data_IF_426703083311
#
_entry.id   IF_426703083311
#
_cell.length_a   1.000
_cell.length_b   1.000
_cell.length_c   1.000
_cell.angle_alpha   90.00
_cell.angle_beta   90.00
_cell.angle_gamma   90.00
#
_symmetry.space_group_name_H-M   'P 1'
#
loop_
_entity.id
_entity.type
_entity.pdbx_description
1 polymer ?
#
# COMPACT_ATOMS: atom_id res chain seq x y z
N UNK A 1 -23.31 2.46 -12.06
CA UNK A 1 -22.67 3.34 -10.59
C UNK A 1 -21.44 3.30 -10.30
N UNK A 2 -20.69 3.81 -9.85
CA UNK A 2 -18.78 3.47 -9.39
C UNK A 2 -19.11 2.11 -8.72
N UNK A 3 -17.58 1.26 -9.47
CA UNK A 3 -16.82 0.38 -8.85
C UNK A 3 -16.09 1.03 -7.79
N UNK A 4 -15.60 0.16 -6.64
CA UNK A 4 -14.78 0.31 -6.19
C UNK A 4 -13.44 -0.32 -6.85
N UNK A 5 -11.99 0.13 -6.86
CA UNK A 5 -10.94 -0.73 -7.10
C UNK A 5 -10.00 -0.83 -6.10
N UNK A 6 -9.97 -1.84 -5.96
CA UNK A 6 -8.76 -2.10 -4.50
C UNK A 6 -7.49 -2.11 -4.90
N UNK A 7 -6.78 -0.94 -3.84
CA UNK A 7 -5.37 -1.22 -4.03
C UNK A 7 -4.99 -2.64 -3.04
N UNK A 8 -3.77 -3.04 -3.84
CA UNK A 8 -3.05 -3.84 -3.58
C UNK A 8 -2.54 -3.79 -1.88
N UNK A 9 -2.37 -4.55 -1.55
CA UNK A 9 -1.44 -5.07 0.01
C UNK A 9 -0.13 -4.90 -0.37
N UNK A 10 0.24 -3.95 0.52
CA UNK A 10 2.27 -4.05 0.67
C UNK A 10 2.22 -5.06 1.48
N UNK A 11 3.32 -5.69 1.41
CA UNK A 11 3.91 -7.26 2.22
C UNK A 11 5.16 -6.59 3.02
N UNK A 12 6.03 -7.54 3.76
CA UNK A 12 6.59 -7.28 4.69
C UNK A 12 7.86 -7.60 3.48
N UNK A 13 8.97 -7.04 3.82
CA UNK A 13 9.97 -7.11 3.52
C UNK A 13 10.15 -8.84 2.98
N UNK A 14 10.12 -9.84 4.15
CA UNK A 14 10.82 -10.95 3.67
C UNK A 14 10.08 -11.90 2.66
N UNK A 15 8.50 -11.67 2.59
CA UNK A 15 7.38 -11.84 1.48
C UNK A 15 7.84 -11.46 0.12
N UNK A 16 7.87 -10.30 -0.08
CA UNK A 16 8.99 -9.23 -0.97
C UNK A 16 10.09 -10.34 -1.77
N UNK A 17 11.10 -10.12 -0.76
CA UNK A 17 12.12 -11.07 -0.89
C UNK A 17 11.89 -12.75 -1.65
N UNK A 18 10.60 -13.21 -1.05
CA UNK A 18 10.74 -14.39 -1.91
C UNK A 18 9.81 -14.77 -2.76
N UNK A 19 9.34 -13.31 -2.88
CA UNK A 19 8.43 -13.40 -4.40
C UNK A 19 9.60 -13.02 -5.23
N UNK A 20 10.56 -12.15 -5.33
CA UNK A 20 11.27 -11.56 -6.30
C UNK A 20 12.78 -13.18 -6.07
N UNK A 21 12.91 -13.50 -5.48
CA UNK A 21 13.72 -14.96 -5.68
C UNK A 21 13.04 -15.74 -6.09
N UNK A 22 11.36 -16.29 -5.99
CA UNK A 22 10.90 -17.04 -7.07
C UNK A 22 10.76 -16.24 -8.40
N UNK A 23 10.41 -15.62 -8.98
CA UNK A 23 10.43 -14.35 -10.61
C UNK A 23 11.81 -14.68 -10.84
N UNK A 24 13.33 -14.98 -10.13
CA UNK A 24 14.50 -14.87 -11.11
C UNK A 24 15.06 -16.49 -10.82
N UNK A 25 14.51 -16.95 -9.96
CA UNK A 25 14.53 -18.94 -10.89
C UNK A 25 13.90 -19.25 -11.64
N UNK A 26 12.37 -18.56 -11.53
CA UNK A 26 11.83 -18.79 -13.11
C UNK A 26 11.86 -18.49 -14.38
N UNK A 27 12.98 -17.46 -14.39
CA UNK A 27 13.20 -16.74 -15.26
C UNK A 27 14.16 -17.14 -16.04
N UNK A 28 15.41 -18.01 -14.76
CA UNK A 28 16.87 -18.55 -14.94
C UNK A 28 15.79 -19.63 -16.03
N UNK A 29 14.93 -20.32 -15.64
CA UNK A 29 14.22 -21.50 -15.81
C UNK A 29 13.79 -21.84 -17.31
N UNK A 30 13.12 -20.73 -17.53
CA UNK A 30 12.20 -20.14 -18.85
C UNK A 30 13.49 -19.98 -20.00
N UNK A 31 14.22 -19.22 -19.47
CA UNK A 31 14.71 -18.31 -20.75
C UNK A 31 16.20 -18.24 -20.34
N UNK A 32 17.10 -18.75 -19.48
CA UNK A 32 18.49 -18.92 -19.26
C UNK A 32 18.69 -17.75 -18.52
N UNK A 33 18.14 -16.77 -18.19
CA UNK A 33 18.07 -15.15 -17.73
C UNK A 33 18.73 -15.07 -16.36
N UNK A 34 19.67 -15.55 -15.57
CA UNK A 34 20.43 -15.74 -15.00
C UNK A 34 20.13 -14.16 -14.19
N UNK A 35 19.64 -13.77 -12.82
CA UNK A 35 19.44 -13.03 -12.13
C UNK A 35 20.67 -11.91 -11.98
N UNK A 36 20.37 -10.53 -11.83
CA UNK A 36 21.77 -9.42 -11.87
C UNK A 36 22.05 -9.92 -10.40
N UNK A 37 23.31 -9.44 -10.30
CA UNK A 37 23.98 -9.36 -8.91
C UNK A 37 23.49 -8.48 -7.66
N UNK A 38 22.56 -7.87 -8.23
CA UNK A 38 22.16 -6.75 -7.07
C UNK A 38 20.79 -5.94 -7.82
N UNK A 39 20.18 -5.44 -7.14
CA UNK A 39 18.75 -4.53 -7.71
C UNK A 39 18.60 -3.30 -7.03
N UNK A 40 18.23 -2.08 -7.46
CA UNK A 40 17.78 -1.20 -6.69
C UNK A 40 16.74 -0.76 -6.19
N UNK A 41 16.64 -0.44 -5.02
CA UNK A 41 15.25 -0.22 -4.37
C UNK A 41 15.21 0.71 -4.06
N UNK A 42 13.75 1.88 -4.53
CA UNK A 42 13.52 3.20 -4.14
C UNK A 42 12.57 3.01 -3.16
N UNK A 43 13.10 3.85 -1.83
CA UNK A 43 12.08 4.26 -0.77
C UNK A 43 11.22 5.32 -0.86
N UNK A 44 10.06 5.05 -0.55
CA UNK A 44 9.69 6.73 -0.48
C UNK A 44 8.81 6.67 1.20
N UNK A 45 8.58 7.47 1.83
CA UNK A 45 7.92 7.79 3.01
C UNK A 45 6.68 7.05 3.13
N UNK A 46 6.42 6.54 4.14
CA UNK A 46 5.01 5.54 4.65
C UNK A 46 4.44 6.84 5.38
N UNK A 47 3.27 6.86 4.78
CA UNK A 47 2.35 8.41 5.77
C UNK A 47 1.32 7.47 6.24
N UNK A 48 1.15 8.05 7.48
CA UNK A 48 0.50 7.71 8.22
C UNK A 48 -1.22 8.63 8.87
N UNK A 49 -2.00 7.71 7.91
CA UNK A 49 -3.35 8.61 7.50
C UNK A 49 -4.24 7.39 7.58
N UNK A 50 -5.26 8.18 6.73
CA UNK A 50 -6.22 6.54 5.94
C UNK A 50 -5.90 6.75 4.12
N UNK A 51 -5.89 5.22 3.64
CA UNK A 51 -6.03 5.22 2.45
C UNK A 51 -6.99 6.19 1.90
N UNK A 52 -6.88 6.49 0.85
CA UNK A 52 -8.13 7.30 -0.30
C UNK A 52 -7.65 7.67 -1.56
N UNK A 53 -8.32 7.39 -2.56
CA UNK A 53 -8.17 7.17 -4.53
C UNK A 53 -9.28 8.56 -4.76
N UNK A 54 -8.68 9.12 -6.36
CA UNK A 54 -9.56 9.09 -6.30
C UNK A 54 -9.74 8.81 -7.73
N UNK A 55 -10.88 8.76 -8.67
CA UNK A 55 -10.85 7.50 -9.70
C UNK A 55 -12.01 8.07 -10.96
N UNK A 56 -10.88 8.15 -12.15
CA UNK A 56 -12.02 8.86 -12.89
C UNK A 56 -12.11 7.65 -13.83
N UNK A 57 -13.34 7.55 -14.95
CA UNK A 57 -13.64 6.65 -15.74
C UNK A 57 -14.30 7.73 -16.56
N UNK A 58 -15.29 6.60 -17.76
CA UNK A 58 -16.36 7.08 -18.66
C UNK A 58 -15.47 8.08 -19.90
N UNK A 59 -14.05 8.03 -19.88
CA UNK A 59 -13.53 9.33 -20.58
C UNK A 59 -13.91 9.03 -21.99
N UNK A 60 -14.89 10.07 -22.36
CA UNK A 60 -15.69 11.10 -23.27
C UNK A 60 -14.85 11.92 -24.35
N UNK A 61 -14.34 11.83 -25.26
CA UNK A 61 -14.34 12.90 -26.68
C UNK A 61 -15.07 13.89 -26.34
N UNK A 62 -15.34 15.19 -26.03
CA UNK A 62 -16.76 15.99 -26.28
C UNK A 62 -16.70 16.78 -27.52
N UNK A 63 -17.95 16.37 -28.45
CA UNK A 63 -17.93 16.82 -29.76
C UNK A 63 -16.54 16.80 -30.67
N UNK A 64 -15.54 16.33 -30.82
CA UNK A 64 -14.47 16.54 -32.13
C UNK A 64 -13.85 17.07 -31.77
N UNK A 65 -13.67 18.04 -30.85
CA UNK A 65 -12.22 18.90 -30.37
C UNK A 65 -11.25 18.01 -29.57
N UNK A 66 -10.44 17.50 -30.12
CA UNK A 66 -9.25 16.93 -29.75
C UNK A 66 -8.72 16.96 -28.56
N UNK A 67 -9.73 17.75 -27.76
CA UNK A 67 -9.17 18.32 -26.25
C UNK A 67 -9.65 18.80 -25.49
N UNK A 68 -11.01 18.32 -25.28
CA UNK A 68 -11.85 18.03 -24.51
C UNK A 68 -12.53 16.76 -24.39
N UNK A 69 -11.39 16.20 -23.10
CA UNK A 69 -12.02 14.63 -22.63
C UNK A 69 -12.66 14.92 -21.33
N UNK A 70 -14.31 14.56 -21.21
CA UNK A 70 -14.77 14.44 -19.68
C UNK A 70 -14.54 13.33 -19.42
N UNK A 71 -14.43 13.06 -17.95
CA UNK A 71 -14.45 12.04 -17.27
C UNK A 71 -15.27 11.71 -15.94
N UNK A 72 -15.89 10.38 -16.07
CA UNK A 72 -16.57 10.85 -14.61
C UNK A 72 -15.75 10.43 -13.30
N UNK A 73 -15.80 11.37 -12.45
CA UNK A 73 -14.30 11.04 -11.09
C UNK A 73 -15.42 10.54 -10.03
N UNK A 74 -15.14 9.49 -9.49
CA UNK A 74 -15.40 9.59 -7.96
C UNK A 74 -14.57 8.91 -7.12
N UNK A 75 -14.50 8.91 -6.03
CA UNK A 75 -13.97 8.85 -4.64
C UNK A 75 -14.11 7.53 -4.07
N UNK A 76 -12.94 7.19 -3.05
CA UNK A 76 -12.69 5.82 -2.96
C UNK A 76 -12.00 5.59 -1.32
N UNK A 77 -12.08 5.29 -0.21
CA UNK A 77 -11.38 4.62 0.58
C UNK A 77 -10.60 3.27 0.45
N UNK A 78 -10.27 2.92 1.31
CA UNK A 78 -9.44 1.28 0.96
C UNK A 78 -10.56 0.30 0.54
N UNK A 79 -11.60 0.39 1.02
CA UNK A 79 -12.44 -0.74 1.60
C UNK A 79 -14.32 -0.51 0.16
N UNK A 80 -14.06 0.80 0.24
CA UNK A 80 -15.35 1.33 -0.44
C UNK A 80 -15.23 2.51 -1.30
N UNK A 81 -16.00 2.86 -1.80
CA UNK A 81 -16.84 4.12 -2.45
C UNK A 81 -17.15 4.91 -1.71
N UNK A 82 -16.99 6.33 -1.65
CA UNK A 82 -17.17 7.34 -0.55
C UNK A 82 -17.88 8.37 -1.04
N UNK A 83 -18.91 8.88 -0.43
CA UNK A 83 -19.16 10.62 -0.58
C UNK A 83 -19.75 11.14 0.45
N UNK A 84 -19.61 12.71 0.11
CA UNK A 84 -20.16 13.83 1.25
C UNK A 84 -20.77 12.70 2.55
N UNK A 85 -21.54 12.36 2.06
CA UNK A 85 -22.64 11.67 3.23
C UNK A 85 -22.20 10.66 3.95
N UNK A 86 -21.45 9.74 3.34
CA UNK A 86 -20.64 8.77 3.52
C UNK A 86 -19.07 8.76 3.52
N UNK A 87 -18.29 9.87 3.94
CA UNK A 87 -17.19 10.08 4.07
C UNK A 87 -16.12 9.01 4.59
N UNK A 88 -15.04 9.57 4.65
CA UNK A 88 -13.95 9.10 5.36
C UNK A 88 -13.02 10.00 5.77
N UNK A 89 -13.08 9.96 7.24
CA UNK A 89 -11.84 11.73 7.57
C UNK A 89 -11.96 13.02 6.89
N UNK A 90 -13.38 13.11 6.12
CA UNK A 90 -13.47 14.06 5.61
C UNK A 90 -13.01 14.38 4.23
N UNK A 91 -12.11 13.33 3.39
CA UNK A 91 -11.62 13.29 1.76
C UNK A 91 -12.97 13.39 1.01
N UNK A 92 -13.77 12.64 1.26
CA UNK A 92 -14.75 12.97 -0.23
C UNK A 92 -15.17 14.44 0.00
N UNK A 93 -15.62 15.35 1.02
CA UNK A 93 -15.93 16.41 1.00
C UNK A 93 -15.04 17.46 0.54
N UNK A 94 -13.50 17.45 0.99
CA UNK A 94 -12.24 18.09 0.78
C UNK A 94 -12.29 17.97 -0.71
N UNK A 95 -12.36 16.37 -1.64
CA UNK A 95 -12.07 16.07 -3.19
C UNK A 95 -13.10 16.97 -3.79
N UNK A 96 -14.35 16.78 -3.48
CA UNK A 96 -15.65 17.12 -4.03
C UNK A 96 -15.50 19.27 -3.91
N UNK A 97 -15.30 20.08 -2.99
CA UNK A 97 -14.87 21.08 -3.04
C UNK A 97 -13.96 21.47 -3.59
N UNK A 98 -12.92 20.97 -3.71
CA UNK A 98 -11.44 21.02 -5.25
C UNK A 98 -12.52 21.47 -6.34
N UNK A 99 -13.22 20.07 -6.73
CA UNK A 99 -14.13 20.19 -7.94
C UNK A 99 -13.29 19.45 -8.87
N UNK A 100 -14.15 18.42 -9.77
CA UNK A 100 -13.66 18.07 -10.71
C UNK A 100 -12.77 18.48 -11.70
N UNK A 101 -13.31 19.69 -12.36
CA UNK A 101 -12.34 20.53 -13.03
C UNK A 101 -10.95 20.70 -13.37
N UNK A 102 -11.06 20.67 -11.66
CA UNK A 102 -9.80 21.36 -11.30
C UNK A 102 -8.80 20.22 -10.96
N UNK A 103 -9.48 19.01 -10.22
CA UNK A 103 -8.93 17.49 -10.14
C UNK A 103 -8.32 17.25 -11.69
N UNK A 104 -9.39 17.49 -12.53
CA UNK A 104 -9.13 17.56 -14.11
C UNK A 104 -7.95 17.90 -14.58
N UNK A 105 -7.35 18.82 -14.50
CA UNK A 105 -6.78 19.61 -15.48
C UNK A 105 -5.45 19.93 -14.37
N UNK A 106 -5.35 19.55 -13.27
CA UNK A 106 -4.07 19.65 -11.97
C UNK A 106 -3.48 18.35 -12.40
N UNK A 107 -3.89 17.32 -11.90
CA UNK A 107 -3.82 15.46 -11.74
C UNK A 107 -4.58 14.99 -13.42
N UNK A 108 -5.26 14.77 -13.91
CA UNK A 108 -5.86 13.33 -14.43
C UNK A 108 -5.18 13.71 -15.99
N UNK A 109 -5.25 14.79 -16.41
CA UNK A 109 -5.02 15.25 -17.84
C UNK A 109 -3.57 15.08 -17.58
N UNK A 110 -2.60 15.54 -16.75
CA UNK A 110 -0.99 15.73 -16.86
C UNK A 110 -0.89 14.28 -16.75
N UNK A 111 -1.29 13.64 -15.97
CA UNK A 111 -1.07 12.08 -15.55
C UNK A 111 -1.39 11.05 -16.83
N UNK A 112 -2.35 11.60 -17.93
CA UNK A 112 -2.43 10.94 -18.72
C UNK A 112 -1.98 11.44 -20.05
N UNK A 113 -1.24 12.39 -19.99
CA UNK A 113 0.00 12.93 -20.98
C UNK A 113 1.29 12.39 -20.59
N UNK A 114 1.69 12.24 -19.30
CA UNK A 114 3.12 11.37 -19.40
C UNK A 114 2.99 10.10 -19.40
N UNK A 115 1.71 9.30 -19.12
CA UNK A 115 1.14 8.25 -19.80
C UNK A 115 1.41 7.85 -21.20
N UNK A 116 1.04 8.58 -21.85
CA UNK A 116 1.21 8.42 -23.31
C UNK A 116 2.92 8.97 -24.02
N UNK A 117 3.30 9.44 -23.08
CA UNK A 117 4.85 10.02 -23.69
C UNK A 117 5.80 9.11 -22.94
N UNK A 118 5.72 8.05 -21.98
CA UNK A 118 6.86 7.24 -21.38
C UNK A 118 6.84 6.40 -21.96
N UNK A 119 7.98 5.64 -22.51
CA UNK A 119 8.15 4.36 -23.31
C UNK A 119 7.63 3.30 -22.31
N UNK A 120 6.70 2.19 -22.24
CA UNK A 120 7.58 1.25 -21.23
C UNK A 120 7.57 -0.25 -21.88
N UNK A 121 8.89 -0.97 -21.57
CA UNK A 121 9.69 -2.02 -21.72
C UNK A 121 8.20 -3.20 -21.96
N UNK A 122 7.84 -3.50 -23.13
CA UNK A 122 6.70 -4.30 -23.34
C UNK A 122 6.55 -5.98 -22.92
N UNK A 123 7.96 -6.09 -22.35
CA UNK A 123 8.50 -7.49 -21.59
C UNK A 123 8.27 -7.78 -20.07
N UNK A 124 7.16 -6.78 -19.32
CA UNK A 124 7.22 -7.08 -17.80
C UNK A 124 5.86 -7.43 -17.57
N UNK A 125 5.48 -8.33 -18.09
CA UNK A 125 4.44 -8.84 -17.98
C UNK A 125 4.46 -10.29 -17.66
N UNK A 126 5.45 -10.48 -16.49
CA UNK A 126 4.60 -11.68 -15.50
C UNK A 126 4.31 -10.95 -14.73
N UNK A 127 2.89 -11.00 -14.74
CA UNK A 127 1.45 -10.59 -14.39
C UNK A 127 0.87 -12.07 -13.60
N UNK A 128 1.53 -12.81 -12.79
CA UNK A 128 0.90 -13.78 -12.20
C UNK A 128 -0.98 -12.88 -11.46
N UNK A 129 -1.43 -12.35 -12.24
CA UNK A 129 -2.79 -12.41 -11.86
C UNK A 129 -2.69 -12.69 -10.25
N UNK A 130 -3.08 -11.99 -9.56
CA UNK A 130 -4.08 -11.79 -8.15
C UNK A 130 -4.62 -12.82 -7.70
N UNK A 131 -4.91 -13.87 -8.67
CA UNK A 131 -5.61 -14.88 -8.72
C UNK A 131 -4.83 -16.23 -8.50
N UNK A 132 -5.27 -16.88 -7.29
CA UNK A 132 -5.01 -18.08 -6.45
C UNK A 132 -4.47 -18.92 -7.55
N UNK A 133 -4.47 -19.11 -9.42
CA UNK A 133 -5.32 -20.15 -10.15
C UNK A 133 -3.59 -20.04 -11.10
N UNK A 134 -3.03 -21.31 -10.92
CA UNK A 134 -1.43 -21.18 -11.62
C UNK A 134 -1.37 -21.18 -12.81
N UNK A 135 -2.37 -21.52 -13.55
CA UNK A 135 -2.66 -22.16 -15.31
C UNK A 135 -2.58 -21.73 -16.45
N UNK A 136 -2.05 -20.41 -16.56
CA UNK A 136 -2.33 -19.58 -17.41
C UNK A 136 -1.50 -18.61 -17.85
N UNK A 137 0.02 -18.38 -17.14
CA UNK A 137 1.19 -17.44 -17.86
C UNK A 137 2.08 -18.32 -19.08
N UNK A 138 1.51 -18.12 -19.88
CA UNK A 138 2.32 -19.54 -21.34
C UNK A 138 1.94 -18.00 -22.18
N UNK A 139 2.74 -17.49 -22.53
CA UNK A 139 2.86 -16.30 -23.76
C UNK A 139 3.80 -15.44 -24.03
N UNK A 140 4.96 -15.79 -24.99
CA UNK A 140 5.90 -15.00 -25.74
C UNK A 140 6.97 -14.05 -24.54
N UNK A 141 8.11 -14.02 -24.84
CA UNK A 141 9.38 -13.36 -24.41
C UNK A 141 10.51 -13.53 -25.40
N UNK A 142 9.81 -13.42 -26.11
CA UNK A 142 11.13 -13.18 -28.07
C UNK A 142 11.06 -11.88 -28.45
N UNK A 143 11.80 -11.39 -28.94
CA UNK A 143 12.17 -9.93 -29.26
C UNK A 143 11.59 -8.81 -28.31
N UNK A 144 12.70 -7.45 -28.36
CA UNK A 144 11.95 -6.21 -27.62
C UNK A 144 11.22 -5.49 -28.62
N UNK A 145 10.12 -5.82 -28.96
CA UNK A 145 9.02 -4.58 -29.68
C UNK A 145 8.47 -3.91 -28.44
N UNK A 146 8.05 -2.87 -29.22
CA UNK A 146 7.65 -1.68 -28.96
C UNK A 146 6.18 -1.27 -29.20
N UNK A 147 4.99 -1.36 -28.59
CA UNK A 147 4.00 -1.21 -28.68
C UNK A 147 3.37 0.17 -28.68
N UNK A 148 2.81 1.16 -29.20
CA UNK A 148 2.34 2.55 -29.82
C UNK A 148 1.05 2.21 -28.44
N UNK A 149 1.11 3.28 -27.87
CA UNK A 149 -0.35 3.15 -26.64
C UNK A 149 -1.54 4.14 -27.06
N UNK A 150 -2.69 2.95 -27.81
CA UNK A 150 -3.82 3.83 -28.16
C UNK A 150 -4.29 4.12 -27.34
N UNK A 151 -4.28 6.02 -27.05
CA UNK A 151 -5.75 6.68 -26.33
C UNK A 151 -7.08 6.06 -26.23
N UNK A 152 -7.08 5.51 -27.60
CA UNK A 152 -8.63 5.26 -27.46
C UNK A 152 -9.16 4.10 -26.30
N UNK A 153 -7.98 3.39 -25.65
CA UNK A 153 -8.37 2.19 -24.91
C UNK A 153 -8.65 3.16 -23.01
N UNK A 154 -7.89 3.64 -22.68
CA UNK A 154 -8.28 4.25 -21.34
C UNK A 154 -9.39 4.23 -20.92
N UNK A 155 -10.13 3.19 -19.80
CA UNK A 155 -11.33 2.82 -18.97
C UNK A 155 -11.32 3.40 -17.90
N UNK A 156 -10.03 3.60 -17.06
CA UNK A 156 -9.64 4.04 -16.19
C UNK A 156 -8.76 4.51 -15.41
N UNK A 157 -8.48 5.68 -14.84
CA UNK A 157 -7.82 6.51 -14.07
C UNK A 157 -7.73 6.05 -12.44
N UNK A 158 -6.76 5.67 -11.91
CA UNK A 158 -6.71 6.14 -10.12
C UNK A 158 -5.66 6.63 -9.57
N UNK A 159 -5.78 8.00 -9.16
CA UNK A 159 -4.38 8.34 -8.68
C UNK A 159 -4.88 7.97 -7.05
N UNK A 160 -3.92 6.86 -6.55
CA UNK A 160 -3.66 6.56 -5.41
C UNK A 160 -3.11 7.62 -4.19
N UNK A 161 -3.24 7.82 -3.05
CA UNK A 161 -2.98 8.54 -2.33
C UNK A 161 -2.96 8.13 -0.92
N UNK A 162 -2.70 9.01 0.38
CA UNK A 162 -3.13 8.87 1.59
C UNK A 162 -3.27 10.05 2.07
N UNK A 163 -4.75 9.95 2.94
CA UNK A 163 -4.92 11.33 3.23
C UNK A 163 -4.91 11.47 5.22
N UNK A 164 -4.37 12.31 4.87
CA UNK A 164 -3.17 12.73 6.26
C UNK A 164 -3.15 13.97 6.98
N UNK A 165 -2.66 14.95 8.53
CA UNK A 165 -2.89 15.38 8.82
C UNK A 165 -4.21 15.79 9.88
N UNK A 166 -4.02 16.94 10.75
CA UNK A 166 -5.21 17.35 11.64
C UNK A 166 -4.95 16.07 12.35
N UNK A 167 -6.57 15.27 12.74
CA UNK A 167 -6.74 14.93 13.93
C UNK A 167 -7.15 13.09 13.04
N UNK A 168 -6.61 13.25 11.55
CA UNK A 168 -6.80 11.36 11.06
C UNK A 168 -6.39 10.97 12.09
N UNK A 169 -5.20 10.71 12.23
CA UNK A 169 -4.22 9.47 13.18
C UNK A 169 -3.80 10.87 13.74
N UNK A 170 -3.07 9.83 15.52
CA UNK A 170 -2.25 10.39 16.44
C UNK A 170 -1.06 9.97 16.86
N UNK A 171 -0.12 11.07 17.51
CA UNK A 171 1.07 10.48 18.08
C UNK A 171 2.21 10.41 17.04
N UNK A 172 1.86 10.87 15.81
CA UNK A 172 2.67 11.34 14.09
C UNK A 172 2.71 12.68 13.85
N UNK A 173 3.98 13.04 13.17
CA UNK A 173 4.31 14.37 12.66
C UNK A 173 2.76 15.08 12.21
N UNK A 174 2.91 14.21 11.54
CA UNK A 174 1.71 14.31 10.49
C UNK A 174 0.30 15.34 11.29
N UNK A 175 -0.08 15.24 11.97
CA UNK A 175 -0.68 15.65 13.23
C UNK A 175 -1.24 17.17 13.25
N UNK A 176 0.03 17.44 13.33
CA UNK A 176 0.29 19.18 13.25
C UNK A 176 0.36 19.91 11.78
N UNK A 177 -0.25 18.70 11.38
CA UNK A 177 -0.29 19.32 9.32
C UNK A 177 -1.69 19.72 9.40
N UNK A 178 -2.39 20.90 8.34
CA UNK A 178 -3.58 20.47 7.38
C UNK A 178 -4.02 19.16 7.27
N UNK A 179 -5.19 18.91 7.27
CA UNK A 179 -5.49 18.12 6.09
C UNK A 179 -5.37 18.27 4.84
N UNK A 180 -4.76 17.00 4.61
CA UNK A 180 -4.09 17.15 2.74
C UNK A 180 -4.27 15.86 2.22
N UNK A 181 -4.22 15.64 1.33
CA UNK A 181 -4.12 14.47 0.12
C UNK A 181 -2.73 14.42 -0.59
N UNK A 182 -1.56 13.38 0.06
CA UNK A 182 -0.51 12.80 -0.92
C UNK A 182 -0.67 11.87 -1.56
N UNK A 183 -0.54 12.15 -2.87
CA UNK A 183 -0.31 11.31 -4.10
C UNK A 183 0.72 10.57 -4.04
N UNK A 184 0.90 8.91 -4.03
CA UNK A 184 2.06 8.39 -3.81
C UNK A 184 1.68 7.28 -5.38
N UNK A 185 0.77 6.88 -5.67
CA UNK A 185 0.42 5.91 -7.08
C UNK A 185 -0.31 6.07 -7.89
N UNK A 186 -0.03 5.83 -9.32
CA UNK A 186 -0.98 6.08 -10.46
C UNK A 186 -1.26 4.63 -10.73
N UNK A 187 -2.80 4.28 -11.19
CA UNK A 187 -2.85 2.96 -12.22
C UNK A 187 -3.71 3.85 -13.37
N UNK A 188 -3.37 2.64 -14.55
CA UNK A 188 -4.46 2.74 -15.42
C UNK A 188 -4.69 2.09 -15.75
N UNK A 189 -5.84 1.44 -16.14
CA UNK A 189 -6.21 0.01 -16.84
C UNK A 189 -6.03 -0.87 -16.14
N UNK A 190 -6.14 -1.12 -14.87
CA UNK A 190 -5.58 -2.25 -13.69
C UNK A 190 -4.43 -2.39 -13.50
N UNK A 191 -3.19 -1.56 -14.66
CA UNK A 191 -1.81 -1.29 -14.62
C UNK A 191 -1.11 -0.54 -13.44
N UNK A 192 -0.57 -0.87 -12.37
CA UNK A 192 0.47 0.33 -11.72
C UNK A 192 1.47 1.02 -12.70
N UNK A 193 1.94 2.10 -12.75
CA UNK A 193 2.71 3.28 -13.05
C UNK A 193 3.52 3.33 -12.37
N UNK A 194 4.94 3.49 -13.30
CA UNK A 194 6.03 3.81 -12.17
C UNK A 194 5.58 5.40 -11.39
N UNK A 195 5.74 5.40 -10.07
CA UNK A 195 4.98 6.44 -9.14
C UNK A 195 6.09 7.71 -9.31
N UNK A 196 7.09 7.75 -9.56
CA UNK A 196 8.59 8.35 -10.05
C UNK A 196 8.37 9.13 -11.25
N UNK A 197 7.67 8.64 -12.41
CA UNK A 197 7.46 9.44 -13.49
C UNK A 197 6.21 10.77 -13.13
N UNK A 198 5.65 10.49 -12.15
CA UNK A 198 4.24 11.34 -12.02
C UNK A 198 4.74 12.30 -10.66
N UNK A 199 5.81 12.25 -9.96
CA UNK A 199 6.34 13.23 -8.79
C UNK A 199 6.09 14.23 -8.84
N UNK A 200 5.86 15.14 -10.15
CA UNK A 200 5.42 16.76 -10.26
C UNK A 200 4.09 16.59 -10.52
N UNK A 201 3.11 15.83 -10.55
CA UNK A 201 1.51 15.67 -10.23
C UNK A 201 1.13 16.48 -8.39
N UNK A 202 0.92 17.45 -8.41
CA UNK A 202 0.37 18.15 -6.98
C UNK A 202 -0.71 19.18 -7.21
N UNK A 203 -1.23 19.96 -6.88
CA UNK A 203 -2.04 21.15 -6.84
C UNK A 203 -2.12 22.11 -5.27
N UNK A 204 -0.86 22.25 -5.18
CA UNK A 204 -0.33 22.65 -3.74
C UNK A 204 -1.68 24.05 -2.73
N UNK A 205 -2.10 24.78 -3.66
CA UNK A 205 -3.26 25.09 -3.41
C UNK A 205 -4.41 24.72 -2.71
N UNK A 206 -4.59 23.86 -2.97
CA UNK A 206 -5.89 22.70 -2.57
C UNK A 206 -5.35 21.51 -1.70
N UNK A 207 -4.21 21.77 -1.10
CA UNK A 207 -3.41 20.45 0.17
C UNK A 207 -3.36 19.50 -0.95
N UNK A 208 -3.17 19.22 -2.06
CA UNK A 208 -3.12 18.28 -3.19
C UNK A 208 -1.20 18.11 -3.19
N UNK A 209 -0.57 17.31 -2.34
CA UNK A 209 0.57 16.95 -2.77
C UNK A 209 1.38 15.39 -3.21
N UNK A 210 2.33 15.58 -3.88
CA UNK A 210 3.21 14.29 -3.95
C UNK A 210 3.84 14.01 -3.01
N UNK A 211 4.22 12.27 -2.92
CA UNK A 211 5.25 12.05 -2.15
C UNK A 211 6.66 11.92 -2.45
N UNK A 212 6.78 12.37 -3.45
CA UNK A 212 8.11 13.23 -4.33
C UNK A 212 8.61 14.04 -3.62
N UNK A 213 7.62 14.86 -2.85
CA UNK A 213 7.98 16.24 -2.24
C UNK A 213 9.26 16.29 -1.76
N UNK A 214 9.42 14.72 -0.98
CA UNK A 214 10.97 14.25 0.08
C UNK A 214 11.52 13.41 -1.44
N UNK A 215 12.91 13.77 -1.28
CA UNK A 215 13.76 13.03 -2.54
C UNK A 215 13.60 11.29 -1.89
N UNK A 216 13.39 10.12 -2.75
CA UNK A 216 13.42 8.84 -2.46
C UNK A 216 14.64 8.48 -1.77
N UNK A 217 14.79 7.44 -1.00
CA UNK A 217 15.76 6.35 -0.60
C UNK A 217 16.35 5.95 -1.19
N UNK A 218 17.38 5.38 -2.15
CA UNK A 218 18.19 4.13 -2.55
C UNK A 218 18.94 3.12 -1.50
N UNK A 219 18.85 2.25 -2.33
CA UNK A 219 19.46 0.76 -1.69
C UNK A 219 19.81 -0.26 -2.45
N UNK A 220 21.19 -0.43 -2.36
CA UNK A 220 20.90 -1.99 -3.44
C UNK A 220 21.23 -2.91 -2.59
N UNK A 221 20.29 -3.68 -3.31
CA UNK A 221 19.84 -5.25 -2.47
C UNK A 221 20.47 -6.52 -3.76
N UNK A 222 21.99 -6.77 -2.92
CA UNK A 222 22.83 -8.17 -3.43
C UNK A 222 21.53 -9.28 -3.43
N UNK A 223 21.67 -10.09 -4.56
CA UNK A 223 20.37 -11.19 -4.92
C UNK A 223 21.00 -11.95 -4.69
N UNK A 224 22.61 -12.19 -4.42
CA UNK A 224 23.71 -13.73 -4.13
C UNK A 224 23.64 -13.98 -2.66
N UNK A 225 23.38 -12.27 -2.01
CA UNK A 225 23.26 -12.51 -0.43
C UNK A 225 22.01 -12.61 -0.01
N UNK A 226 20.99 -13.17 -0.36
CA UNK A 226 19.76 -13.37 0.30
C UNK A 226 20.02 -13.53 1.67
N UNK A 227 20.61 -13.01 2.43
CA UNK A 227 21.28 -12.91 3.65
C UNK A 227 20.32 -11.81 4.23
N UNK A 228 20.33 -11.66 5.79
CA UNK A 228 19.43 -10.47 6.17
C UNK A 228 19.92 -9.05 6.63
N UNK A 229 21.45 -8.96 6.00
CA UNK A 229 22.19 -7.77 6.36
C UNK A 229 21.53 -6.46 5.14
N UNK A 230 21.29 -7.26 4.41
CA UNK A 230 19.58 -5.90 3.98
C UNK A 230 18.93 -5.01 4.59
N UNK A 231 18.64 -6.06 5.91
CA UNK A 231 17.84 -5.42 6.73
C UNK A 231 18.36 -4.34 7.61
N UNK A 232 19.61 -4.59 7.58
CA UNK A 232 20.52 -3.29 8.48
C UNK A 232 20.25 -1.68 7.70
N UNK A 233 20.41 -1.49 6.60
CA UNK A 233 20.52 -0.51 6.19
C UNK A 233 18.67 -0.21 6.01
N UNK A 234 17.68 -1.02 5.84
CA UNK A 234 16.61 -0.45 5.45
C UNK A 234 16.47 0.11 6.95
N UNK A 235 16.59 -0.61 8.15
CA UNK A 235 16.44 -0.60 9.57
C UNK A 235 16.66 0.91 9.72
N UNK A 236 17.69 1.03 9.15
CA UNK A 236 18.61 2.48 9.48
C UNK A 236 17.73 3.71 9.25
N UNK A 237 17.27 3.23 7.72
CA UNK A 237 16.69 4.25 7.33
C UNK A 237 15.16 4.21 8.39
N UNK A 238 14.63 3.49 8.18
CA UNK A 238 13.22 3.36 8.91
C UNK A 238 13.46 4.28 10.50
N UNK A 239 14.32 3.91 11.00
CA UNK A 239 14.69 4.15 12.51
C UNK A 239 15.21 5.50 12.08
N UNK A 240 15.18 6.33 11.41
CA UNK A 240 15.71 7.39 11.19
C UNK A 240 14.62 8.84 10.65
N UNK A 241 13.87 8.03 9.48
CA UNK A 241 12.37 8.88 9.69
C UNK A 241 11.18 8.17 11.26
N UNK A 242 11.22 7.33 11.66
CA UNK A 242 10.38 7.41 12.86
C UNK A 242 11.11 8.00 13.73
N UNK A 243 12.36 8.67 14.41
CA UNK A 243 12.95 9.45 14.75
C UNK A 243 12.47 11.28 14.24
N UNK A 244 12.41 11.30 12.94
CA UNK A 244 11.93 12.45 12.69
C UNK A 244 11.33 12.17 11.16
N UNK A 245 10.51 13.14 10.75
CA UNK A 245 9.57 12.66 9.70
C UNK A 245 9.50 13.36 8.26
N UNK A 246 10.66 12.88 7.52
CA UNK A 246 10.89 13.56 6.22
C UNK A 246 9.95 14.53 5.83
N UNK A 247 8.80 13.64 5.73
CA UNK A 247 7.97 14.15 5.16
C UNK A 247 6.91 15.60 5.52
N UNK A 248 7.08 15.48 6.84
CA UNK A 248 6.22 16.81 8.19
C UNK A 248 7.48 17.91 8.07
N UNK A 249 8.34 17.23 7.93
CA UNK A 249 9.93 18.52 8.23
C UNK A 249 9.44 19.07 6.50
N UNK A 250 9.14 18.47 5.57
CA UNK A 250 9.10 19.25 4.33
C UNK A 250 8.18 20.48 4.53
N UNK A 251 7.61 20.66 5.44
CA UNK A 251 6.48 21.87 5.75
C UNK A 251 7.29 22.40 7.48
N UNK A 252 8.11 21.98 7.87
CA UNK A 252 8.75 22.61 9.07
C UNK A 252 7.93 21.96 10.24
N UNK A 253 7.52 21.29 9.95
CA UNK A 253 6.81 20.59 10.92
C UNK A 253 7.99 18.96 11.53
N UNK A 254 8.32 19.12 12.97
CA UNK A 254 9.43 17.80 13.30
C UNK A 254 7.87 16.78 14.16
N UNK A 255 8.82 15.55 14.27
CA UNK A 255 8.03 15.20 14.75
C UNK A 255 8.26 13.19 14.25
N UNK A 256 7.38 12.50 15.26
CA UNK A 256 7.65 10.60 14.56
C UNK A 256 6.97 10.41 13.50
N UNK A 257 7.82 9.54 12.34
CA UNK A 257 6.86 9.01 11.23
C UNK A 257 7.10 7.68 11.51
N UNK A 258 5.97 7.24 10.54
CA UNK A 258 6.15 5.78 10.44
C UNK A 258 6.76 4.71 9.77
N UNK A 259 7.24 4.73 8.96
CA UNK A 259 8.70 4.31 7.99
C UNK A 259 8.78 4.45 6.87
N UNK A 260 8.84 3.48 5.92
CA UNK A 260 9.24 3.57 3.95
C UNK A 260 8.60 2.69 3.35
N UNK A 261 7.96 2.78 2.61
CA UNK A 261 7.67 2.18 1.59
C UNK A 261 8.39 1.49 0.49
N UNK A 262 9.14 0.76 -0.40
CA UNK A 262 10.10 0.39 -0.93
C UNK A 262 9.24 -0.37 -1.94
N UNK A 263 10.18 -0.06 -3.44
CA UNK A 263 9.66 -0.85 -4.70
C UNK A 263 11.40 -1.46 -4.89
N UNK A 264 10.99 -1.99 -6.10
CA UNK A 264 12.55 -2.51 -7.13
C UNK A 264 12.40 -1.16 -8.25
N UNK A 265 12.98 -0.86 -8.41
CA UNK A 265 12.91 0.23 -9.21
C UNK A 265 13.43 -0.50 -10.97
N UNK A 266 13.64 -1.38 -10.88
CA UNK A 266 13.90 -2.40 -11.74
C UNK A 266 12.26 -2.92 -12.35
N UNK A 267 11.42 -2.94 -11.37
CA UNK A 267 10.09 -3.57 -11.69
C UNK A 267 9.10 -2.60 -10.98
N UNK A 268 8.93 -0.84 -11.63
CA UNK A 268 8.19 -0.25 -10.59
C UNK A 268 6.87 -0.12 -10.53
N UNK A 269 5.97 -1.57 -12.23
CA UNK A 269 4.98 -1.04 -11.95
C UNK A 269 4.06 -2.51 -11.26
N UNK A 270 4.96 -3.21 -10.85
CA UNK A 270 4.82 -4.97 -9.91
C UNK A 270 4.74 -4.42 -8.47
N UNK A 271 3.83 -4.13 -8.17
CA UNK A 271 3.50 -3.72 -6.96
C UNK A 271 3.69 -5.16 -6.02
N UNK A 272 3.72 -6.58 -6.44
CA UNK A 272 4.34 -7.64 -5.93
C UNK A 272 5.65 -7.53 -5.30
N UNK A 273 6.50 -6.96 -5.65
CA UNK A 273 7.42 -6.61 -5.33
C UNK A 273 7.77 -5.56 -4.35
N UNK A 274 6.95 -4.75 -3.87
CA UNK A 274 6.47 -3.66 -2.83
C UNK A 274 6.42 -4.34 -1.76
N UNK A 275 7.00 -3.47 -0.90
CA UNK A 275 7.14 -3.86 0.70
C UNK A 275 6.82 -2.53 1.89
N UNK A 276 6.88 -3.21 2.89
CA UNK A 276 6.68 -1.85 3.99
C UNK A 276 7.87 -1.98 5.48
N UNK A 277 8.60 -1.43 5.42
CA UNK A 277 9.19 -1.56 6.66
C UNK A 277 9.10 -0.44 7.66
N UNK A 278 8.68 -0.65 8.77
CA UNK A 278 7.97 0.45 10.19
C UNK A 278 8.78 0.64 10.98
N UNK A 279 8.78 1.63 11.70
CA UNK A 279 9.72 1.88 12.78
C UNK A 279 8.87 1.10 14.40
N UNK A 280 9.65 1.16 14.99
CA UNK A 280 9.26 -0.04 16.22
C UNK A 280 8.02 0.08 17.26
N UNK A 281 8.01 1.92 17.19
CA UNK A 281 6.79 2.45 17.78
C UNK A 281 5.30 1.96 16.77
N UNK A 282 5.51 1.82 15.31
CA UNK A 282 4.00 1.69 14.69
C UNK A 282 4.67 0.15 14.21
N UNK A 283 5.02 -0.58 14.70
CA UNK A 283 4.87 -2.08 14.79
C UNK A 283 3.10 -2.56 14.52
N UNK A 284 3.02 -3.24 14.37
CA UNK A 284 0.92 -3.79 14.39
C UNK A 284 1.91 -5.32 14.74
N UNK A 285 2.62 -5.86 15.27
CA UNK A 285 2.88 -6.81 15.40
C UNK A 285 4.42 -7.15 16.18
N UNK A 286 4.07 -7.97 16.89
CA UNK A 286 5.64 -8.70 17.86
C UNK A 286 5.63 -9.99 17.87
N UNK A 287 5.28 -10.47 16.50
CA UNK A 287 5.91 -12.16 16.29
C UNK A 287 7.06 -11.79 15.75
N UNK A 288 8.34 -12.39 16.35
CA UNK A 288 9.47 -12.41 15.78
C UNK A 288 9.40 -13.36 14.19
N UNK A 289 10.47 -12.48 12.95
CA UNK A 289 10.03 -13.10 11.48
C UNK A 289 12.00 -14.06 11.83
N UNK A 290 11.95 -14.63 10.67
CA UNK A 290 13.14 -14.67 10.26
C UNK A 290 13.29 -16.52 11.36
N UNK A 291 14.55 -17.11 11.50
CA UNK A 291 15.28 -18.09 12.19
C UNK A 291 15.37 -17.75 13.63
N UNK A 292 14.43 -18.91 14.52
CA UNK A 292 13.90 -19.25 15.73
C UNK A 292 14.79 -20.18 16.39
N UNK A 293 15.21 -20.16 17.58
CA UNK A 293 15.72 -20.76 18.84
C UNK A 293 14.60 -22.05 18.83
N UNK A 294 14.82 -23.09 19.23
CA UNK A 294 14.01 -23.94 19.56
C UNK A 294 13.30 -23.24 20.90
N UNK A 295 13.57 -22.90 21.63
CA UNK A 295 12.83 -22.06 22.88
C UNK A 295 11.33 -21.12 22.37
N UNK A 296 12.09 -20.13 21.46
CA UNK A 296 11.43 -19.17 20.39
C UNK A 296 10.02 -20.16 19.75
N UNK A 297 10.82 -21.36 19.05
CA UNK A 297 9.42 -22.27 18.33
C UNK A 297 8.28 -22.77 19.42
N UNK A 298 9.20 -23.13 20.37
CA UNK A 298 8.44 -23.57 21.70
C UNK A 298 6.79 -22.41 21.95
N UNK A 299 7.67 -21.69 22.07
CA UNK A 299 6.72 -20.40 22.70
C UNK A 299 5.89 -19.63 21.98
N UNK A 300 5.93 -19.41 20.44
CA UNK A 300 5.07 -19.48 19.62
C UNK A 300 3.98 -20.62 19.24
N UNK A 301 4.75 -21.98 19.06
CA UNK A 301 3.57 -23.26 19.08
C UNK A 301 1.87 -22.98 20.04
N UNK A 302 2.76 -22.15 20.98
CA UNK A 302 1.51 -21.57 22.06
C UNK A 302 0.59 -20.73 21.43
N UNK A 303 -0.88 -21.06 21.47
CA UNK A 303 -1.62 -19.97 20.73
C UNK A 303 -1.95 -19.12 21.39
N UNK A 304 -2.21 -19.10 22.61
CA UNK A 304 -2.01 -17.91 23.57
C UNK A 304 -1.08 -16.91 23.55
N UNK A 305 0.25 -17.32 23.20
CA UNK A 305 1.40 -16.17 23.46
C UNK A 305 1.41 -16.03 21.97
N UNK A 306 1.67 -16.56 20.90
CA UNK A 306 1.28 -16.04 19.61
C UNK A 306 0.00 -15.01 19.60
N UNK A 307 -1.11 -15.62 20.02
CA UNK A 307 -2.22 -14.20 20.12
C UNK A 307 -1.62 -12.77 20.84
N UNK A 308 -1.08 -12.81 21.85
CA UNK A 308 -0.59 -11.83 22.37
C UNK A 308 0.50 -10.93 21.65
N UNK A 309 1.65 -11.69 21.15
CA UNK A 309 2.08 -10.96 20.05
C UNK A 309 1.87 -10.53 19.17
N UNK A 310 0.46 -11.18 18.56
CA UNK A 310 -0.19 -10.93 17.14
C UNK A 310 -0.77 -9.73 17.69
N UNK A 311 -1.47 -9.49 18.79
CA UNK A 311 -2.24 -8.19 18.60
C UNK A 311 -1.93 -7.38 19.66
N UNK A 312 -0.56 -6.71 19.69
CA UNK A 312 -0.23 -5.29 20.52
C UNK A 312 -1.58 -4.20 19.86
N UNK A 313 -1.80 -3.22 20.68
CA UNK A 313 -2.66 -2.26 20.67
C UNK A 313 -3.00 -1.66 19.89
N UNK A 314 -2.14 -1.60 18.99
CA UNK A 314 -1.86 -0.87 17.25
C UNK A 314 -2.81 -1.43 16.56
N UNK A 315 -2.39 -2.83 16.44
CA UNK A 315 -3.05 -3.89 15.47
C UNK A 315 -4.69 -3.83 16.03
N UNK A 316 -5.37 -3.67 16.93
CA UNK A 316 -6.13 -3.91 17.36
C UNK A 316 -6.95 -2.69 17.37
N UNK A 317 -6.31 -1.32 17.92
CA UNK A 317 -6.96 0.11 16.74
C UNK A 317 -7.21 0.30 15.52
N UNK A 318 -6.24 -0.62 14.85
CA UNK A 318 -6.67 -0.27 13.25
C UNK A 318 -7.66 -0.93 12.73
N UNK A 319 -8.12 -1.92 14.13
CA UNK A 319 -9.96 -2.66 13.67
C UNK A 319 -10.82 -1.76 13.94
N UNK A 320 -10.59 -0.41 14.31
CA UNK A 320 -11.55 0.65 15.05
C UNK A 320 -11.42 1.58 13.93
N UNK A 321 -9.91 1.83 13.16
CA UNK A 321 -10.17 2.27 12.10
C UNK A 321 -11.19 1.90 11.17
N UNK A 322 -10.64 0.87 10.21
CA UNK A 322 -11.13 -0.17 9.59
C UNK A 322 -13.39 0.14 10.15
N UNK A 323 -13.64 0.05 11.20
CA UNK A 323 -15.31 0.53 11.90
C UNK A 323 -15.33 1.68 11.39
N UNK A 324 -15.36 2.73 11.74
CA UNK A 324 -15.20 4.53 10.96
C UNK A 324 -15.06 4.17 9.84
N UNK A 325 -14.11 3.74 9.08
CA UNK A 325 -13.95 3.79 7.30
C UNK A 325 -15.46 3.40 6.82
N UNK A 326 -15.78 2.08 7.96
CA UNK A 326 -16.93 1.40 7.12
C UNK A 326 -18.36 2.04 7.62
N UNK A 327 -18.44 2.92 8.45
CA UNK A 327 -19.61 3.78 9.11
C UNK A 327 -20.49 2.69 9.63
N UNK A 328 -19.58 1.95 10.49
CA UNK A 328 -20.04 1.08 11.16
C UNK A 328 -19.87 1.62 13.03
N UNK A 329 -21.04 2.04 13.85
CA UNK A 329 -20.89 1.76 15.20
C UNK A 329 -20.29 0.96 15.66
N UNK A 330 -19.42 1.70 17.25
CA UNK A 330 -18.82 0.71 18.15
C UNK A 330 -20.23 0.42 18.97
N UNK A 331 -20.53 -0.66 18.85
CA UNK A 331 -21.44 -1.38 19.29
C UNK A 331 -21.85 -3.19 19.87
N UNK A 332 -22.07 -3.29 21.12
CA UNK A 332 -22.16 -4.96 21.45
C UNK A 332 -22.64 -5.60 19.92
N UNK A 333 -24.07 -5.33 19.17
CA UNK A 333 -24.35 -5.49 17.94
C UNK A 333 -23.08 -6.06 17.26
N UNK A 334 -22.06 -4.71 16.86
CA UNK A 334 -21.33 -5.07 15.91
C UNK A 334 -19.82 -5.70 16.20
N UNK A 335 -20.21 -6.27 17.51
CA UNK A 335 -18.83 -6.91 18.17
C UNK A 335 -17.83 -7.89 17.02
N UNK A 336 -19.00 -9.30 16.61
CA UNK A 336 -18.69 -10.01 15.94
C UNK A 336 -17.82 -9.68 14.73
N UNK A 337 -18.77 -8.38 13.58
CA UNK A 337 -17.43 -8.23 12.74
C UNK A 337 -16.34 -7.54 13.29
N UNK A 338 -15.77 -6.72 14.32
CA UNK A 338 -14.75 -6.41 14.89
C UNK A 338 -13.29 -7.50 15.23
N UNK A 339 -14.45 -8.53 15.66
CA UNK A 339 -13.47 -9.71 15.77
C UNK A 339 -13.25 -10.96 14.51
N UNK A 340 -14.44 -10.88 13.84
CA UNK A 340 -13.61 -11.27 12.66
C UNK A 340 -13.00 -10.72 11.55
N UNK A 341 -12.74 -9.27 11.04
CA UNK A 341 -12.20 -8.18 10.42
C UNK A 341 -10.35 -9.04 11.61
N UNK A 342 -10.47 -8.58 13.21
CA UNK A 342 -9.01 -8.51 13.52
C UNK A 342 -8.46 -10.17 13.71
N UNK A 343 -9.40 -11.46 13.42
CA UNK A 343 -8.52 -12.55 13.03
C UNK A 343 -8.35 -12.78 11.87
N UNK A 344 -9.16 -12.07 10.62
CA UNK A 344 -8.57 -12.27 9.45
C UNK A 344 -7.18 -11.53 8.68
N UNK A 345 -7.01 -10.49 9.63
CA UNK A 345 -6.05 -9.70 9.60
C UNK A 345 -4.60 -9.98 9.98
N UNK A 346 -4.99 -11.11 11.17
CA UNK A 346 -4.00 -11.65 11.78
C UNK A 346 -3.65 -12.63 10.77
N UNK A 347 -4.50 -13.84 10.06
CA UNK A 347 -3.91 -14.55 9.79
C UNK A 347 -3.92 -14.17 8.13
N UNK A 348 -3.55 -13.10 7.84
CA UNK A 348 -3.21 -12.51 6.28
C UNK A 348 -1.79 -12.05 6.60
N UNK A 349 -1.34 -11.64 7.90
CA UNK A 349 -0.29 -10.89 7.74
C UNK A 349 0.88 -11.81 8.59
N UNK A 350 0.34 -12.18 9.39
CA UNK A 350 1.72 -13.69 9.79
C UNK A 350 0.89 -15.54 9.32
N UNK A 351 0.36 -15.42 7.75
CA UNK A 351 0.01 -16.79 7.61
C UNK A 351 1.81 -17.45 7.41
N UNK A 352 2.67 -17.08 7.43
CA UNK A 352 4.42 -17.59 7.40
C UNK A 352 4.52 -18.17 9.11
N UNK A 353 4.34 -16.97 9.29
CA UNK A 353 4.36 -17.41 11.17
C UNK A 353 3.72 -18.50 12.23
N UNK A 354 2.25 -18.37 10.87
CA UNK A 354 1.12 -19.06 11.60
C UNK A 354 1.65 -20.93 11.92
N UNK A 355 2.01 -20.86 10.20
CA UNK A 355 2.39 -21.90 9.55
C UNK A 355 3.51 -22.53 10.26
N UNK A 356 4.79 -21.99 10.60
CA UNK A 356 5.57 -22.41 10.73
C UNK A 356 5.72 -22.77 12.24
N UNK A 357 4.80 -21.88 12.94
CA UNK A 357 4.49 -21.88 14.45
C UNK A 357 3.68 -23.70 14.72
N UNK A 358 3.10 -24.21 13.59
CA UNK A 358 2.30 -25.21 13.49
C UNK A 358 1.26 -25.44 14.46
N UNK A 359 0.34 -24.05 14.75
CA UNK A 359 -0.46 -23.69 15.15
C UNK A 359 -1.78 -23.91 14.47
N UNK A 360 -2.62 -24.98 15.20
CA UNK A 360 -3.98 -25.45 15.01
C UNK A 360 -5.41 -24.22 15.16
N UNK A 361 -5.36 -24.06 14.13
CA UNK A 361 -6.41 -22.72 13.66
C UNK A 361 -7.62 -22.78 14.63
N UNK A 362 -8.38 -23.32 15.12
CA UNK A 362 -9.55 -23.16 16.21
C UNK A 362 -8.62 -22.75 17.11
N UNK A 363 -7.90 -22.81 17.63
CA UNK A 363 -7.42 -22.74 18.89
C UNK A 363 -6.60 -21.48 18.79
N UNK A 364 -6.38 -21.03 17.63
CA UNK A 364 -5.70 -19.50 17.60
C UNK A 364 -6.86 -18.69 17.15
N UNK A 365 -8.00 -18.52 16.45
CA UNK A 365 -8.80 -17.68 16.61
C UNK A 365 -9.85 -17.60 17.67
N UNK A 366 -9.59 -19.11 18.82
CA UNK A 366 -10.12 -18.25 20.40
C UNK A 366 -9.46 -17.30 21.20
N UNK A 367 -8.23 -17.49 20.83
CA UNK A 367 -7.49 -16.70 22.29
C UNK A 367 -6.87 -15.65 21.32
N UNK A 368 -7.16 -15.45 20.15
CA UNK A 368 -7.31 -13.96 18.84
C UNK A 368 -8.92 -13.20 19.74
N UNK A 369 -9.85 -13.68 19.77
CA UNK A 369 -10.96 -13.41 19.52
C UNK A 369 -10.74 -13.00 21.40
N UNK A 370 -10.64 -13.40 22.14
CA UNK A 370 -10.95 -13.09 23.25
C UNK A 370 -9.92 -12.15 24.13
N UNK A 371 -9.05 -11.63 23.43
CA UNK A 371 -8.19 -10.67 23.75
C UNK A 371 -9.01 -9.38 22.94
N UNK A 372 -9.16 -9.57 21.52
CA UNK A 372 -9.72 -8.45 20.84
C UNK A 372 -11.38 -7.88 21.29
N UNK A 373 -11.85 -9.06 21.95
CA UNK A 373 -13.20 -8.76 22.46
C UNK A 373 -13.28 -7.82 23.70
N UNK A 374 -11.77 -8.19 24.90
CA UNK A 374 -11.93 -7.81 25.92
C UNK A 374 -11.62 -5.99 25.39
N UNK A 375 -10.10 -6.28 24.51
CA UNK A 375 -10.03 -4.32 23.95
C UNK A 375 -11.66 -3.68 23.70
N UNK A 376 -12.48 -4.33 22.70
CA UNK A 376 -13.30 -3.78 22.15
C UNK A 376 -14.12 -3.28 23.17
N UNK A 377 -14.70 -4.13 24.01
CA UNK A 377 -15.34 -3.63 25.32
C UNK A 377 -15.28 -2.95 26.09
N UNK A 378 -13.71 -2.36 26.62
CA UNK A 378 -13.19 -1.14 27.28
C UNK A 378 -13.33 0.21 26.38
N UNK A 379 -13.35 -0.09 25.20
CA UNK A 379 -14.02 1.02 24.13
C UNK A 379 -15.20 1.60 23.84
N UNK A 380 -16.00 0.67 24.03
CA UNK A 380 -17.36 0.32 23.64
C UNK A 380 -18.38 1.11 25.04
N UNK A 381 -17.99 0.87 26.37
CA UNK A 381 -18.31 1.16 27.53
C UNK A 381 -17.69 2.15 28.44
#
# INVERSE_FOLDING_TARGET
MPVHTSFPSIKHFADARKELRKYYKLAEAQNGHQPPACVTLRGTIKLHGTHADIVFTNFRNTNNIADEVRADVHFQSRNRVIRKDQDNCGFATHMEEVGADALWEAIAKPALKIFRTTRRPKDMYLSPGDDDNADDAAASLAGLSFQDKDDSSIQQLMIAGEYCGGDIQKGVALSGLPRMFVIFGIQINGTFQDPYDYRDLQLPEQRIYNIFRVAPYRVSLDLSLFDDTVSDSLKQITDDVERECPYSKSFNVSGIGEGVVWCVEEFPHCTRFYFKVKGAEHATSRVARGPKTAREQAMLGNARNFARLALPDARLQQGLDYFREMNLEMSIQNIATYLQWVVNDVFKEEADEILEAGLYERSLIKELSKIAAVFYRRKCC
#
